data_IF_839118915685
#
_entry.id   IF_839118915685
#
_cell.length_a   1.000
_cell.length_b   1.000
_cell.length_c   1.000
_cell.angle_alpha   90.00
_cell.angle_beta   90.00
_cell.angle_gamma   90.00
#
_symmetry.space_group_name_H-M   'P 1'
#
loop_
_entity.id
_entity.type
_entity.pdbx_description
1 polymer ?
#
# COMPACT_ATOMS: atom_id res chain seq x y z
N UNK A 1 -9.83 -6.28 -18.33
CA UNK A 1 -9.66 -5.96 -17.87
C UNK A 1 -7.98 -5.54 -17.12
N UNK A 2 -7.38 -4.74 -18.06
CA UNK A 2 -5.88 -4.63 -18.49
C UNK A 2 -5.37 -4.24 -16.52
N UNK A 3 -6.07 -3.95 -15.91
CA UNK A 3 -5.48 -3.13 -15.03
C UNK A 3 -4.86 -3.59 -13.65
N UNK A 4 -5.36 -5.01 -13.81
CA UNK A 4 -5.58 -5.82 -12.71
C UNK A 4 -4.23 -6.67 -12.57
N UNK A 5 -3.61 -7.07 -13.60
CA UNK A 5 -2.33 -7.27 -13.77
C UNK A 5 -1.37 -6.16 -12.72
N UNK A 6 -1.38 -5.13 -12.93
CA UNK A 6 -0.77 -3.96 -12.10
C UNK A 6 -0.91 -3.89 -10.45
N UNK A 7 -2.23 -4.38 -10.04
CA UNK A 7 -2.16 -4.84 -8.94
C UNK A 7 -1.80 -5.99 -7.83
N UNK A 8 -1.70 -7.04 -9.14
CA UNK A 8 -1.53 -8.58 -8.03
C UNK A 8 -0.26 -8.67 -6.93
N UNK A 9 0.53 -7.53 -7.29
CA UNK A 9 1.30 -8.03 -6.57
C UNK A 9 0.91 -7.45 -4.67
N UNK A 10 -0.02 -6.33 -5.21
CA UNK A 10 -0.71 -5.41 -3.83
C UNK A 10 -1.33 -6.45 -3.01
N UNK A 11 -2.38 -7.04 -4.19
CA UNK A 11 -3.47 -8.14 -4.02
C UNK A 11 -2.71 -9.15 -3.15
N UNK A 12 -1.73 -9.51 -4.06
CA UNK A 12 -1.23 -11.31 -3.14
C UNK A 12 -0.72 -10.88 -1.51
N UNK A 13 0.21 -9.33 -1.55
CA UNK A 13 0.48 -8.95 0.15
C UNK A 13 -0.76 -8.67 0.68
N UNK A 14 -1.55 -8.38 0.25
CA UNK A 14 -3.04 -8.47 1.16
C UNK A 14 -3.70 -9.25 1.56
N UNK A 15 -3.33 -10.58 0.67
CA UNK A 15 -3.83 -12.10 1.38
C UNK A 15 -3.09 -12.53 2.65
N UNK A 16 -1.33 -12.08 2.22
CA UNK A 16 -0.53 -12.41 2.88
C UNK A 16 -0.35 -11.78 4.08
N UNK A 17 -0.66 -10.52 4.45
CA UNK A 17 -1.61 -10.01 5.88
C UNK A 17 -3.07 -10.17 6.18
N UNK A 18 -4.18 -10.85 5.34
CA UNK A 18 -4.93 -11.61 6.32
C UNK A 18 -4.45 -12.88 6.82
N UNK A 19 -3.43 -13.64 5.96
CA UNK A 19 -2.73 -14.78 6.57
C UNK A 19 -2.29 -14.52 8.21
N UNK A 20 -1.43 -13.22 8.16
CA UNK A 20 -0.98 -13.50 9.16
C UNK A 20 -2.08 -12.74 10.07
N UNK A 21 -2.99 -12.46 9.95
CA UNK A 21 -4.20 -11.76 10.74
C UNK A 21 -4.87 -12.98 11.44
N UNK A 22 -5.03 -14.02 10.47
CA UNK A 22 -5.63 -15.11 11.53
C UNK A 22 -5.03 -16.34 11.48
N UNK A 23 -3.88 -16.49 11.07
CA UNK A 23 -2.73 -17.93 11.81
C UNK A 23 -1.89 -17.27 12.23
N UNK A 24 -1.34 -16.19 12.17
CA UNK A 24 -0.14 -15.67 13.11
C UNK A 24 1.12 -16.51 13.20
N UNK A 25 1.46 -16.79 11.75
CA UNK A 25 2.45 -17.57 11.60
C UNK A 25 4.21 -16.83 11.37
N UNK A 26 4.98 -17.26 12.33
CA UNK A 26 6.24 -15.92 12.12
C UNK A 26 6.57 -15.41 11.06
N UNK A 27 6.68 -16.46 9.95
CA UNK A 27 7.67 -16.49 8.96
C UNK A 27 6.81 -15.41 7.92
N UNK A 28 5.11 -15.44 7.96
CA UNK A 28 4.65 -14.33 7.04
C UNK A 28 4.78 -13.36 8.20
N UNK A 29 4.93 -12.65 9.08
CA UNK A 29 5.13 -11.97 10.01
C UNK A 29 6.62 -10.94 9.61
N UNK A 30 7.28 -11.44 9.07
CA UNK A 30 8.84 -11.21 8.72
C UNK A 30 8.50 -10.42 6.88
N UNK A 31 7.62 -11.11 5.93
CA UNK A 31 7.76 -10.92 5.14
C UNK A 31 6.50 -9.48 5.04
N UNK A 32 5.95 -9.63 5.89
CA UNK A 32 4.98 -8.28 5.96
C UNK A 32 5.76 -7.22 6.12
N UNK A 33 6.78 -7.40 7.24
CA UNK A 33 7.45 -6.04 7.62
C UNK A 33 8.37 -5.69 6.56
N UNK A 34 9.36 -6.74 6.54
CA UNK A 34 10.18 -6.01 5.00
C UNK A 34 9.01 -5.72 3.64
N UNK A 35 7.86 -5.81 3.25
CA UNK A 35 7.71 -5.46 2.31
C UNK A 35 7.05 -4.34 2.52
N UNK A 36 6.37 -3.69 4.02
CA UNK A 36 5.92 -2.59 4.60
C UNK A 36 6.63 -1.50 4.47
N UNK A 37 8.52 -2.49 4.85
CA UNK A 37 9.64 -1.22 4.64
C UNK A 37 9.57 -0.95 3.54
N UNK A 38 10.05 -1.96 2.40
CA UNK A 38 9.83 -1.47 1.22
C UNK A 38 9.23 -0.29 0.58
N UNK A 39 7.89 -0.80 0.83
CA UNK A 39 7.02 0.02 0.42
C UNK A 39 6.74 1.44 0.55
N UNK A 40 7.39 1.28 2.01
CA UNK A 40 7.38 2.75 2.69
C UNK A 40 8.27 3.97 1.99
N UNK A 41 9.78 2.90 1.61
CA UNK A 41 10.77 3.16 0.76
C UNK A 41 10.41 3.59 -0.50
N UNK A 42 9.39 3.09 -1.41
CA UNK A 42 8.96 3.42 -2.64
C UNK A 42 8.26 4.70 -2.82
N UNK A 43 7.36 4.78 -1.47
CA UNK A 43 6.58 5.64 -1.41
C UNK A 43 7.04 7.03 -1.64
N UNK A 44 7.60 6.82 -0.25
CA UNK A 44 8.65 8.29 0.23
C UNK A 44 9.53 8.97 -1.37
N UNK A 45 10.01 7.87 -2.10
CA UNK A 45 10.38 7.62 -3.66
C UNK A 45 9.78 9.22 -4.45
N UNK A 46 8.69 8.30 -4.23
CA UNK A 46 7.54 8.84 -5.24
C UNK A 46 6.97 10.33 -4.83
N UNK A 47 6.98 10.41 -3.58
CA UNK A 47 6.65 11.63 -3.10
C UNK A 47 7.72 12.69 -3.44
N UNK A 48 8.87 12.59 -3.25
CA UNK A 48 10.38 13.01 -3.96
C UNK A 48 10.30 13.29 -5.15
N UNK A 49 9.45 12.55 -6.45
CA UNK A 49 9.56 13.00 -7.84
C UNK A 49 10.96 11.72 -8.13
N UNK A 50 11.46 11.08 -7.40
CA UNK A 50 12.23 10.43 -7.74
C UNK A 50 12.21 8.78 -8.15
N UNK A 51 10.84 8.61 -7.96
CA UNK A 51 9.79 7.10 -8.27
C UNK A 51 8.72 7.83 -9.37
N UNK A 52 8.33 7.28 -10.30
CA UNK A 52 6.72 6.89 -11.07
C UNK A 52 6.44 7.10 -9.88
N UNK A 53 5.05 7.94 -10.01
CA UNK A 53 3.54 7.70 -9.43
C UNK A 53 2.80 6.46 -10.55
N UNK A 54 2.74 5.20 -10.02
CA UNK A 54 2.28 3.73 -10.58
C UNK A 54 1.11 4.36 -10.65
N UNK A 55 0.20 5.07 -11.65
CA UNK A 55 -1.46 4.55 -12.00
C UNK A 55 -1.57 4.77 -13.29
N UNK A 56 -1.45 2.92 -13.66
CA UNK A 56 -1.72 2.60 -15.02
C UNK A 56 -2.97 1.74 -14.80
N UNK A 57 -3.84 3.04 -14.69
CA UNK A 57 -5.70 2.13 -15.18
C UNK A 57 -6.46 1.74 -14.05
N UNK A 58 -5.36 2.04 -13.31
CA UNK A 58 -6.46 1.32 -11.87
C UNK A 58 -7.16 2.78 -11.10
N UNK A 59 -8.06 2.18 -10.96
CA UNK A 59 -9.41 2.96 -10.15
C UNK A 59 -8.30 3.59 -8.58
N UNK A 60 -8.61 4.91 -8.48
CA UNK A 60 -8.24 5.20 -7.26
C UNK A 60 -8.76 4.84 -6.10
N UNK A 61 -10.01 4.73 -5.87
CA UNK A 61 -10.87 3.71 -4.72
C UNK A 61 -10.60 2.15 -4.70
N UNK A 62 -9.73 1.69 -5.64
CA UNK A 62 -9.37 0.47 -5.60
C UNK A 62 -8.06 0.26 -4.20
N UNK A 63 -7.03 1.67 -4.77
CA UNK A 63 -5.73 1.77 -3.93
C UNK A 63 -6.40 1.81 -2.19
N UNK A 64 -7.76 2.49 -2.52
CA UNK A 64 -7.81 3.44 -0.74
C UNK A 64 -8.64 2.26 0.28
N UNK A 65 -9.31 1.38 -0.63
CA UNK A 65 -9.94 0.03 -0.11
C UNK A 65 -8.68 -0.89 0.38
N UNK A 66 -7.82 -1.07 -0.19
CA UNK A 66 -6.88 -1.74 -0.33
C UNK A 66 -6.14 -1.48 0.87
N UNK A 67 -5.51 -0.52 1.24
CA UNK A 67 -4.61 -0.15 2.05
C UNK A 67 -5.40 0.14 3.35
N UNK A 68 -6.44 0.76 3.13
CA UNK A 68 -8.04 0.45 4.46
C UNK A 68 -7.74 -0.91 4.97
N UNK A 69 -7.99 -1.53 4.41
CA UNK A 69 -8.19 -3.10 4.80
C UNK A 69 -6.74 -3.50 4.99
N UNK A 70 -5.86 -3.55 4.66
CA UNK A 70 -4.40 -3.60 5.19
C UNK A 70 -3.97 -3.20 6.80
N UNK A 71 -4.55 -1.76 7.07
CA UNK A 71 -4.44 -1.42 8.32
C UNK A 71 -5.57 -2.08 9.33
N UNK A 72 -6.88 -1.95 8.84
CA UNK A 72 -7.71 -3.11 9.86
C UNK A 72 -6.98 -4.63 9.88
N UNK A 73 -6.80 -4.94 9.20
CA UNK A 73 -6.26 -6.42 9.15
C UNK A 73 -4.94 -6.40 10.45
N UNK A 74 -3.97 -5.56 9.80
CA UNK A 74 -2.72 -5.55 11.04
C UNK A 74 -3.12 -4.89 12.29
N UNK A 75 -4.56 -3.96 12.40
CA UNK A 75 -4.58 -3.49 13.56
C UNK A 75 -5.00 -4.30 14.35
N UNK A 76 -6.30 -5.42 13.67
CA UNK A 76 -6.73 -6.78 14.42
C UNK A 76 -5.77 -7.79 14.75
N UNK A 77 -4.86 -7.83 14.08
CA UNK A 77 -3.55 -8.82 14.37
C UNK A 77 -2.52 -8.51 15.23
N UNK A 78 -2.79 -7.02 16.14
CA UNK A 78 -2.33 -6.57 17.11
C UNK A 78 -0.54 -6.38 16.52
N UNK A 79 -0.65 -6.13 15.05
CA UNK A 79 0.43 -5.77 14.81
C UNK A 79 0.76 -4.24 14.40
N UNK A 80 0.92 -3.38 15.45
CA UNK A 80 0.78 -1.48 15.48
C UNK A 80 2.21 -0.90 14.71
N UNK A 81 3.19 -1.81 14.56
CA UNK A 81 3.95 -1.16 13.75
C UNK A 81 3.84 -1.34 12.31
N UNK A 82 3.28 -2.38 11.77
CA UNK A 82 3.36 -2.61 10.49
C UNK A 82 1.88 -1.92 10.25
N UNK A 83 0.56 -1.75 10.85
CA UNK A 83 -0.09 -1.27 10.91
C UNK A 83 0.04 0.50 10.37
N UNK A 84 0.86 1.19 11.54
CA UNK A 84 1.03 2.35 10.96
C UNK A 84 1.84 2.65 9.86
N UNK A 85 3.09 1.53 9.64
CA UNK A 85 3.56 1.49 8.18
C UNK A 85 2.41 1.80 7.06
N UNK A 86 1.75 0.51 6.86
CA UNK A 86 0.75 0.92 5.55
C UNK A 86 -0.55 2.26 6.21
N UNK A 87 -0.43 2.95 7.12
CA UNK A 87 -0.97 3.68 7.43
C UNK A 87 -0.46 5.05 6.57
N UNK A 88 1.05 5.04 6.74
CA UNK A 88 1.94 6.21 6.59
C UNK A 88 1.92 5.79 4.61
N UNK A 89 1.85 4.85 4.21
CA UNK A 89 2.36 4.25 2.86
C UNK A 89 0.57 4.96 2.30
N UNK A 90 -0.24 4.82 3.02
CA UNK A 90 -1.54 5.34 2.41
C UNK A 90 -1.63 7.04 2.31
N UNK A 91 -1.28 7.37 3.54
CA UNK A 91 -1.04 9.36 2.95
C UNK A 91 -0.03 10.00 2.22
N UNK A 92 1.16 9.04 1.99
CA UNK A 92 2.29 9.44 1.42
C UNK A 92 1.63 8.76 -0.28
N UNK A 93 0.97 8.24 -0.33
CA UNK A 93 0.33 7.39 -1.63
C UNK A 93 -0.93 8.85 -1.94
N UNK A 94 -1.67 9.33 -1.10
CA UNK A 94 -2.88 10.38 -1.32
C UNK A 94 -1.60 11.77 -1.71
N UNK A 95 -0.78 12.32 -1.07
CA UNK A 95 -0.09 13.32 -1.44
C UNK A 95 0.87 12.82 -2.78
N UNK A 96 1.20 11.71 -3.34
CA UNK A 96 1.94 11.43 -4.32
C UNK A 96 1.16 11.59 -5.27
N UNK A 97 -0.56 11.01 -5.20
CA UNK A 97 -1.38 11.53 -6.66
C UNK A 97 -1.64 12.69 -6.76
N UNK A 98 -1.69 13.23 -5.32
CA UNK A 98 -2.26 14.32 -5.68
C UNK A 98 -1.65 15.57 -6.09
N UNK A 99 0.06 15.50 -6.07
CA UNK A 99 0.92 16.26 -6.69
C UNK A 99 1.12 15.72 -8.56
N UNK A 100 0.61 14.65 -8.78
CA UNK A 100 1.05 13.95 -9.97
C UNK A 100 -0.76 14.52 -11.04
N UNK A 101 -1.37 15.14 -10.54
CA UNK A 101 -2.53 15.38 -11.56
C UNK A 101 -2.05 17.11 -11.37
N UNK A 102 -2.19 17.32 -13.15
CA UNK A 102 -2.52 18.58 -14.16
C UNK A 102 -2.93 19.38 -13.29
N UNK A 103 -2.61 20.71 -12.62
CA UNK A 103 -3.43 22.01 -12.54
C UNK A 103 -4.39 21.91 -13.14
N UNK A 104 -5.53 22.22 -13.42
CA UNK A 104 -6.26 22.39 -14.45
C UNK A 104 -6.02 23.77 -14.89
N UNK A 105 -5.62 23.81 -15.86
CA UNK A 105 -5.73 25.50 -16.27
C UNK A 105 -7.35 25.91 -16.59
N UNK A 106 -8.02 26.60 -15.60
CA UNK A 106 -9.09 27.43 -15.64
C UNK A 106 -8.90 28.42 -16.46
#
# INVERSE_FOLDING_TARGET
MGWIRHVVIDIAVTLLIAYVAFAGQAWALWVVWIYTGLMLLLKLGAVAGNVPVRSQGVPTWFFHVLYAANVGLLLYAGQLWAAGGWAVIWVLSMIAEARSRPAKAN
#
